data_IF_776287257408
#
_entry.id   IF_776287257408
#
_cell.length_a   1.000
_cell.length_b   1.000
_cell.length_c   1.000
_cell.angle_alpha   90.00
_cell.angle_beta   90.00
_cell.angle_gamma   90.00
#
_symmetry.space_group_name_H-M   'P 1'
#
loop_
_entity.id
_entity.type
_entity.pdbx_description
1 polymer ?
#
# COMPACT_ATOMS: atom_id res chain seq x y z
N UNK A 1 -12.69 -18.20 -13.35
CA UNK A 1 -12.31 -17.64 -12.34
C UNK A 1 -11.20 -16.40 -12.45
N UNK A 2 -11.47 -14.92 -12.14
CA UNK A 2 -10.70 -13.75 -12.52
C UNK A 2 -10.20 -12.98 -11.11
N UNK A 3 -8.84 -12.41 -11.23
CA UNK A 3 -8.55 -12.04 -9.68
C UNK A 3 -8.82 -10.56 -10.15
N UNK A 4 -8.92 -10.34 -8.50
CA UNK A 4 -9.61 -9.09 -8.06
C UNK A 4 -8.51 -8.70 -6.95
N UNK A 5 -7.69 -7.38 -7.55
CA UNK A 5 -6.91 -6.78 -6.03
C UNK A 5 -7.59 -5.58 -5.62
N UNK A 6 -7.96 -5.69 -4.24
CA UNK A 6 -8.16 -4.11 -3.84
C UNK A 6 -7.41 -3.34 -2.80
N UNK A 7 -6.57 -2.13 -3.07
CA UNK A 7 -5.90 -1.35 -2.55
C UNK A 7 -6.17 0.19 -2.16
N UNK A 8 -5.13 0.82 -1.87
CA UNK A 8 -5.39 2.49 -2.02
C UNK A 8 -4.48 2.92 -0.70
N UNK A 9 -4.65 4.18 -0.34
CA UNK A 9 -3.71 4.91 0.96
C UNK A 9 -4.64 3.54 2.39
N UNK A 10 -3.45 3.69 2.97
CA UNK A 10 -4.22 3.08 4.50
C UNK A 10 -4.74 4.15 4.82
N UNK A 11 -6.17 3.79 5.18
CA UNK A 11 -7.55 4.31 5.96
C UNK A 11 -8.01 4.72 4.79
N UNK A 12 -8.70 4.69 3.64
CA UNK A 12 -9.52 5.19 2.62
C UNK A 12 -10.62 4.53 2.66
N UNK A 13 -10.70 3.34 3.54
CA UNK A 13 -12.13 2.47 3.77
C UNK A 13 -12.13 1.22 2.90
N UNK A 14 -11.01 1.01 2.30
CA UNK A 14 -10.62 -0.59 1.49
C UNK A 14 -11.44 -1.75 2.47
N UNK A 15 -11.52 -1.62 4.07
CA UNK A 15 -11.83 -2.94 4.45
C UNK A 15 -13.65 -2.81 4.37
N UNK A 16 -14.10 -2.16 4.22
CA UNK A 16 -15.44 -1.77 4.55
C UNK A 16 -16.01 -2.19 2.60
N UNK A 17 -15.34 -1.23 1.77
CA UNK A 17 -15.00 -1.79 0.50
C UNK A 17 -15.29 -2.94 0.05
N UNK A 18 -14.22 -3.80 0.85
CA UNK A 18 -14.25 -5.00 0.70
C UNK A 18 -15.02 -6.26 1.11
N UNK A 19 -15.35 -5.70 2.38
CA UNK A 19 -16.54 -6.46 2.99
C UNK A 19 -17.83 -6.29 2.18
N UNK A 20 -18.34 -5.01 1.54
CA UNK A 20 -19.35 -4.65 0.52
C UNK A 20 -19.39 -5.56 -0.74
N UNK A 21 -17.88 -5.78 -1.75
CA UNK A 21 -17.77 -6.74 -2.78
C UNK A 21 -18.41 -8.14 -2.05
N UNK A 22 -17.62 -8.58 -0.89
CA UNK A 22 -18.19 -9.85 -0.34
C UNK A 22 -19.62 -10.06 -0.19
N UNK A 23 -20.69 -9.10 0.08
CA UNK A 23 -22.12 -9.57 0.06
C UNK A 23 -22.50 -10.24 -1.64
N UNK A 24 -22.00 -9.83 -2.79
CA UNK A 24 -22.56 -10.61 -3.79
C UNK A 24 -21.84 -11.80 -4.03
N UNK A 25 -22.25 -12.82 -4.17
CA UNK A 25 -22.21 -14.59 -4.15
C UNK A 25 -21.18 -14.74 -4.84
N UNK A 26 -20.96 -13.98 -6.42
CA UNK A 26 -19.85 -14.46 -7.16
C UNK A 26 -18.86 -13.69 -6.84
N UNK A 27 -18.51 -13.04 -6.00
CA UNK A 27 -17.18 -12.10 -5.41
C UNK A 27 -16.47 -12.82 -4.21
N UNK A 28 -15.37 -13.05 -4.14
CA UNK A 28 -14.92 -13.04 -2.98
C UNK A 28 -13.23 -12.52 -2.56
N UNK A 29 -13.23 -11.48 -1.95
CA UNK A 29 -12.29 -10.36 -1.80
C UNK A 29 -11.85 -10.63 -0.23
N UNK A 30 -10.30 -11.36 -0.12
CA UNK A 30 -9.71 -11.87 1.11
C UNK A 30 -9.50 -10.31 1.61
N UNK A 31 -9.37 -10.34 3.10
CA UNK A 31 -8.83 -8.88 4.08
C UNK A 31 -7.44 -9.46 4.05
N UNK A 32 -6.35 -9.05 3.67
CA UNK A 32 -4.64 -9.07 3.96
C UNK A 32 -4.42 -10.29 4.17
N UNK A 33 -4.71 -11.28 3.56
CA UNK A 33 -4.72 -12.66 3.42
C UNK A 33 -3.15 -13.45 3.33
N UNK A 34 -2.67 -12.50 1.93
CA UNK A 34 -0.93 -12.24 1.94
C UNK A 34 -0.04 -11.17 2.16
N UNK A 35 -0.03 -10.37 3.54
CA UNK A 35 0.20 -8.96 3.46
C UNK A 35 1.72 -9.05 4.34
N UNK A 36 2.43 -10.37 4.44
CA UNK A 36 4.10 -10.54 4.82
C UNK A 36 4.46 -10.89 3.43
N UNK A 37 4.03 -11.79 2.16
CA UNK A 37 4.21 -12.48 1.23
C UNK A 37 3.48 -11.70 -0.04
N UNK A 38 3.51 -10.12 -0.46
CA UNK A 38 2.63 -9.85 -1.58
C UNK A 38 3.26 -9.58 -2.37
N UNK A 39 4.79 -10.12 -2.96
CA UNK A 39 5.62 -10.22 -3.74
C UNK A 39 5.49 -11.79 -4.08
N UNK A 40 5.23 -12.62 -3.53
CA UNK A 40 4.88 -13.84 -3.94
C UNK A 40 3.48 -14.66 -4.83
N UNK A 41 2.82 -13.75 -4.27
CA UNK A 41 1.27 -14.47 -4.73
C UNK A 41 1.31 -14.00 -6.57
N UNK A 42 0.58 -15.41 -6.77
CA UNK A 42 0.26 -15.17 -7.99
C UNK A 42 -1.50 -15.91 -8.10
N UNK A 43 -1.40 -16.55 -9.48
CA UNK A 43 -2.88 -17.31 -9.67
C UNK A 43 -2.99 -18.53 -8.84
N UNK A 44 -2.07 -19.23 -8.29
CA UNK A 44 -2.43 -20.36 -7.34
C UNK A 44 -2.42 -20.25 -5.88
N UNK A 45 -2.29 -19.26 -5.60
CA UNK A 45 -2.70 -18.70 -4.54
C UNK A 45 -3.90 -18.28 -4.30
N UNK A 46 -4.89 -18.06 -5.06
CA UNK A 46 -6.23 -18.07 -5.02
C UNK A 46 -7.40 -18.99 -5.28
N UNK A 47 -7.35 -20.01 -4.46
CA UNK A 47 -8.15 -21.24 -4.76
C UNK A 47 -8.47 -21.85 -2.84
N UNK A 48 -9.93 -22.05 -2.83
CA UNK A 48 -10.40 -22.05 -1.74
C UNK A 48 -9.29 -22.83 -0.51
N UNK A 49 -8.90 -23.70 -0.73
CA UNK A 49 -8.00 -24.75 -0.07
C UNK A 49 -6.71 -23.74 0.42
N UNK A 50 -6.08 -23.04 -0.58
CA UNK A 50 -4.45 -22.21 -0.62
C UNK A 50 -4.96 -21.02 0.41
N UNK A 51 -6.40 -20.60 0.70
CA UNK A 51 -6.99 -19.40 1.64
C UNK A 51 -6.55 -20.07 2.88
N UNK A 52 -7.50 -21.23 3.28
CA UNK A 52 -7.52 -21.93 4.33
C UNK A 52 -5.77 -22.10 4.51
N UNK A 53 -4.64 -22.68 3.86
CA UNK A 53 -3.49 -23.27 4.11
C UNK A 53 -2.65 -22.50 4.74
N UNK A 54 -2.82 -22.14 6.10
CA UNK A 54 -1.67 -21.02 6.73
C UNK A 54 -1.98 -21.22 8.30
N UNK A 55 -0.76 -21.31 8.96
CA UNK A 55 -0.51 -21.12 10.42
C UNK A 55 -1.26 -19.32 10.71
N UNK A 56 -1.85 -19.29 11.62
CA UNK A 56 -2.74 -17.97 11.76
C UNK A 56 -1.18 -17.45 13.28
N UNK A 57 0.05 -17.44 12.98
CA UNK A 57 1.01 -16.89 13.78
C UNK A 57 2.04 -16.58 13.14
N UNK A 58 2.54 -15.32 13.73
CA UNK A 58 3.86 -14.38 13.84
C UNK A 58 4.26 -14.22 12.49
N UNK A 59 5.83 -13.21 13.11
CA UNK A 59 5.78 -11.92 11.54
C UNK A 59 6.67 -13.38 10.56
N UNK A 60 6.60 -14.16 10.66
CA UNK A 60 7.24 -15.19 9.53
C UNK A 60 6.00 -15.84 9.07
N UNK A 61 4.64 -15.56 8.94
CA UNK A 61 3.35 -16.37 8.04
C UNK A 61 3.24 -15.39 7.00
N UNK A 62 2.52 -15.53 6.46
CA UNK A 62 1.61 -14.68 5.54
C UNK A 62 0.62 -13.77 5.89
N UNK A 63 0.12 -13.57 6.48
CA UNK A 63 -1.09 -12.88 7.52
C UNK A 63 -0.50 -12.99 8.97
N UNK A 64 -1.33 -11.90 9.38
CA UNK A 64 -1.75 -11.82 10.73
C UNK A 64 -3.33 -11.53 11.07
N UNK A 65 -4.21 -12.50 10.00
CA UNK A 65 -5.37 -12.22 10.09
C UNK A 65 -5.78 -13.53 10.41
N UNK A 66 -7.13 -13.83 11.67
CA UNK A 66 -7.01 -15.25 12.27
C UNK A 66 -7.85 -16.09 11.24
N UNK A 67 -7.31 -17.25 11.20
CA UNK A 67 -7.73 -18.39 10.31
C UNK A 67 -9.77 -18.48 9.75
N UNK A 68 -10.19 -18.37 11.24
CA UNK A 68 -11.61 -18.12 11.58
C UNK A 68 -12.28 -17.11 10.59
N UNK A 69 -11.86 -15.79 10.02
CA UNK A 69 -12.47 -14.65 9.52
C UNK A 69 -12.47 -15.87 8.19
N UNK A 70 -11.31 -15.82 7.23
CA UNK A 70 -11.38 -16.26 6.09
C UNK A 70 -12.18 -17.73 6.28
N UNK A 71 -12.43 -18.57 7.13
CA UNK A 71 -13.46 -19.86 6.88
C UNK A 71 -14.72 -19.51 6.63
N UNK A 72 -15.22 -18.28 8.03
CA UNK A 72 -16.09 -17.78 7.81
C UNK A 72 -16.61 -17.18 6.52
N UNK A 73 -16.13 -16.67 5.93
CA UNK A 73 -16.01 -15.71 4.94
C UNK A 73 -15.98 -16.96 3.69
N UNK A 74 -15.20 -17.84 3.30
CA UNK A 74 -16.28 -18.96 2.33
C UNK A 74 -16.85 -19.43 2.35
N UNK A 75 -17.49 -19.97 3.63
CA UNK A 75 -18.86 -21.10 3.88
C UNK A 75 -19.51 -19.99 3.52
N UNK A 76 -19.91 -19.06 3.54
CA UNK A 76 -20.79 -18.10 2.90
C UNK A 76 -20.59 -17.99 1.21
N UNK A 77 -19.83 -18.43 0.98
CA UNK A 77 -19.66 -18.57 -0.65
C UNK A 77 -20.04 -20.30 -1.28
N UNK A 78 -20.43 -19.97 -2.49
CA UNK A 78 -20.33 -21.39 -3.76
C UNK A 78 -19.07 -21.08 -4.86
N UNK A 79 -17.98 -21.91 -4.39
CA UNK A 79 -16.83 -21.95 -5.16
C UNK A 79 -17.29 -22.04 -6.97
N UNK A 80 -18.01 -23.03 -7.38
CA UNK A 80 -19.05 -22.91 -8.36
C UNK A 80 -19.46 -21.92 -8.90
N UNK A 81 -20.16 -20.87 -8.15
CA UNK A 81 -20.45 -19.54 -8.59
C UNK A 81 -19.64 -18.57 -8.74
N UNK A 82 -18.04 -18.30 -8.19
CA UNK A 82 -17.37 -17.49 -8.21
C UNK A 82 -16.98 -17.12 -10.25
N UNK A 83 -17.06 -15.91 -10.07
CA UNK A 83 -16.79 -14.80 -10.86
C UNK A 83 -15.06 -14.06 -10.57
N UNK A 84 -14.77 -14.10 -9.56
CA UNK A 84 -13.66 -12.94 -8.84
C UNK A 84 -13.30 -13.72 -7.70
N UNK A 85 -11.91 -13.80 -7.50
CA UNK A 85 -11.21 -13.88 -6.03
C UNK A 85 -10.17 -13.35 -6.18
N UNK A 86 -9.57 -12.98 -4.79
CA UNK A 86 -8.84 -11.74 -4.50
C UNK A 86 -8.50 -11.73 -3.21
N UNK A 87 -7.31 -10.52 -3.13
CA UNK A 87 -7.08 -9.91 -1.88
C UNK A 87 -7.17 -8.57 -2.12
N UNK A 88 -7.71 -7.78 -0.32
CA UNK A 88 -7.77 -6.63 -0.34
C UNK A 88 -6.40 -6.37 0.86
N UNK A 89 -5.13 -5.60 0.53
CA UNK A 89 -4.44 -4.87 0.98
C UNK A 89 -3.50 -3.62 0.47
N UNK A 90 -4.04 -2.44 1.40
CA UNK A 90 -3.76 -0.97 1.51
C UNK A 90 -2.20 -0.88 1.01
N UNK A 91 -1.41 -1.78 1.12
CA UNK A 91 0.02 -2.20 0.91
C UNK A 91 0.65 -2.32 -0.30
N UNK A 92 -0.43 -2.91 -1.20
CA UNK A 92 -0.49 -3.33 -2.71
C UNK A 92 -0.27 -2.24 -3.56
N UNK A 93 -0.80 -1.14 -3.17
CA UNK A 93 -0.52 0.31 -4.03
C UNK A 93 1.05 0.12 -4.68
N UNK A 94 1.72 -0.17 -3.53
CA UNK A 94 3.32 0.22 -3.41
C UNK A 94 3.77 -1.18 -4.48
N UNK A 95 3.11 -2.42 -5.30
CA UNK A 95 3.50 -3.82 -5.42
C UNK A 95 2.73 -3.64 -6.16
N UNK A 96 1.93 -2.97 -7.18
CA UNK A 96 0.61 -2.93 -8.65
C UNK A 96 1.29 -3.45 -9.77
N UNK A 97 2.72 -3.34 -9.98
CA UNK A 97 3.24 -3.84 -11.04
C UNK A 97 3.79 -5.19 -10.61
N UNK A 98 4.58 -5.14 -9.74
CA UNK A 98 5.22 -6.69 -9.38
C UNK A 98 4.01 -7.70 -9.45
N UNK A 99 2.37 -7.39 -8.86
CA UNK A 99 1.59 -8.36 -8.91
C UNK A 99 0.52 -8.80 -9.93
N UNK A 100 0.56 -7.47 -10.90
CA UNK A 100 0.31 -7.35 -12.09
C UNK A 100 1.04 -8.55 -13.38
N UNK A 101 2.67 -8.52 -12.55
CA UNK A 101 3.28 -9.09 -13.43
C UNK A 101 3.43 -10.82 -13.16
N UNK A 102 2.79 -11.09 -12.20
CA UNK A 102 2.31 -12.57 -11.21
C UNK A 102 1.48 -12.90 -11.71
N UNK A 103 0.47 -12.02 -11.90
CA UNK A 103 -0.95 -12.12 -12.13
C UNK A 103 -1.57 -11.76 -13.65
N UNK A 104 -1.47 -12.08 -14.34
CA UNK A 104 -1.29 -11.11 -16.05
C UNK A 104 -2.83 -11.75 -16.35
N UNK A 105 -3.40 -10.39 -16.64
CA UNK A 105 -5.15 -10.23 -16.84
C UNK A 105 -6.10 -10.00 -15.41
N UNK A 106 -5.52 -9.67 -14.32
CA UNK A 106 -5.63 -9.59 -13.06
C UNK A 106 -6.75 -8.09 -13.57
N UNK A 107 -7.55 -8.18 -12.14
CA UNK A 107 -8.40 -6.57 -12.53
C UNK A 107 -7.91 -5.75 -10.83
N UNK A 108 -7.53 -4.25 -10.93
CA UNK A 108 -7.67 -4.01 -9.49
C UNK A 108 -8.69 -2.47 -9.45
N UNK A 109 -9.13 -2.79 -8.19
CA UNK A 109 -9.86 -1.39 -7.64
C UNK A 109 -9.06 -0.73 -6.42
N UNK A 110 -8.81 0.25 -7.25
CA UNK A 110 -8.01 1.55 -6.02
C UNK A 110 -8.50 2.35 -5.55
N UNK A 111 -8.80 2.54 -3.81
CA UNK A 111 -9.36 3.62 -3.56
C UNK A 111 -8.58 4.84 -3.42
N UNK A 112 -9.39 6.02 -3.37
CA UNK A 112 -8.90 7.21 -3.45
C UNK A 112 -9.82 7.72 -2.37
N UNK A 113 -9.13 8.60 -1.12
CA UNK A 113 -9.62 9.76 0.01
C UNK A 113 -8.39 10.89 0.04
N UNK A 114 -9.54 12.43 0.55
CA UNK A 114 -8.46 13.22 0.70
C UNK A 114 -7.12 13.00 1.36
N UNK A 115 -6.39 13.93 1.10
CA UNK A 115 -4.82 13.60 2.25
C UNK A 115 -5.55 14.40 3.31
N UNK A 116 -6.02 15.14 3.42
CA UNK A 116 -6.33 15.72 4.71
C UNK A 116 -6.99 14.26 5.62
N UNK A 117 -8.37 13.61 4.61
CA UNK A 117 -8.62 12.74 6.17
C UNK A 117 -7.99 11.22 5.94
N UNK A 118 -6.98 11.64 5.75
CA UNK A 118 -6.01 10.24 5.39
C UNK A 118 -5.39 10.29 6.58
N UNK A 119 -4.73 11.71 6.62
CA UNK A 119 -3.61 12.00 7.70
C UNK A 119 -4.45 12.52 9.19
N UNK A 120 -6.10 12.65 8.82
CA UNK A 120 -6.68 12.64 10.21
C UNK A 120 -6.96 11.64 11.22
N UNK A 121 -7.03 10.38 10.37
CA UNK A 121 -7.03 9.20 10.66
C UNK A 121 -5.53 8.43 11.07
N UNK A 122 -4.78 9.09 10.63
CA UNK A 122 -3.36 8.25 10.82
C UNK A 122 -3.14 9.07 12.25
N UNK A 123 -3.23 10.31 12.38
CA UNK A 123 -2.92 11.22 13.53
C UNK A 123 -4.09 10.75 15.02
N UNK A 124 -5.19 10.16 14.81
CA UNK A 124 -5.88 9.72 15.67
C UNK A 124 -5.72 8.75 16.34
N UNK A 125 -5.41 7.62 15.10
CA UNK A 125 -4.65 6.39 15.94
C UNK A 125 -3.61 6.69 16.31
N UNK A 126 -2.74 7.36 16.09
CA UNK A 126 -1.47 7.76 16.31
C UNK A 126 -1.59 8.01 18.55
N UNK A 127 -2.39 9.01 18.33
CA UNK A 127 -2.57 9.13 19.93
C UNK A 127 -3.40 8.26 20.72
N UNK A 128 -3.74 6.84 20.09
CA UNK A 128 -4.09 5.83 21.17
C UNK A 128 -2.92 5.27 21.21
N UNK A 129 -2.27 4.93 22.47
CA UNK A 129 -1.29 3.99 22.89
C UNK A 129 -1.65 2.74 22.88
N UNK A 130 -2.67 2.11 22.78
CA UNK A 130 -2.85 0.63 22.55
C UNK A 130 -3.03 0.21 20.90
N UNK A 131 -2.98 1.22 20.23
CA UNK A 131 -2.59 0.74 18.92
C UNK A 131 -1.15 0.53 18.47
N UNK A 132 -1.59 -1.24 18.05
CA UNK A 132 0.14 -2.19 17.93
C UNK A 132 0.57 -1.30 16.57
N UNK A 133 -0.15 -0.27 15.93
CA UNK A 133 0.61 0.06 14.37
C UNK A 133 1.00 1.40 14.31
N UNK A 134 0.56 2.38 15.00
CA UNK A 134 0.93 3.77 14.94
C UNK A 134 1.04 4.17 16.50
N UNK A 135 0.44 4.38 17.61
CA UNK A 135 0.59 4.15 19.31
C UNK A 135 1.93 4.62 19.20
N UNK A 136 1.68 6.18 19.82
CA UNK A 136 3.10 6.57 20.02
C UNK A 136 4.05 7.77 18.78
N UNK A 137 3.73 7.17 17.69
CA UNK A 137 4.48 7.21 16.21
C UNK A 137 3.86 8.64 15.95
N UNK A 138 4.74 9.46 15.00
CA UNK A 138 4.33 10.79 14.35
C UNK A 138 3.07 10.17 13.43
N UNK A 139 2.22 9.78 13.70
CA UNK A 139 0.61 9.47 12.45
C UNK A 139 0.52 10.29 11.41
N UNK A 140 0.70 12.07 11.99
CA UNK A 140 0.38 12.64 10.73
C UNK A 140 1.15 12.27 9.73
N UNK A 141 2.63 12.70 10.08
CA UNK A 141 3.74 12.84 8.66
C UNK A 141 3.84 11.53 8.19
N UNK A 142 3.28 10.43 9.26
CA UNK A 142 3.95 9.03 8.20
C UNK A 142 2.02 8.91 7.20
N UNK A 143 1.02 9.37 7.53
CA UNK A 143 -0.51 9.56 6.63
C UNK A 143 0.35 9.97 5.71
N UNK A 144 1.17 11.63 5.54
CA UNK A 144 1.37 12.08 3.89
C UNK A 144 2.17 11.36 3.37
N UNK A 145 3.50 10.81 4.30
CA UNK A 145 4.25 9.77 3.24
C UNK A 145 3.54 8.64 2.33
N UNK A 146 2.30 7.88 3.33
CA UNK A 146 1.81 6.81 3.21
C UNK A 146 0.72 7.91 1.68
N UNK A 147 0.17 8.29 1.54
CA UNK A 147 -0.94 8.62 0.66
C UNK A 147 -0.26 9.18 -0.43
N UNK A 148 0.98 10.22 -0.59
CA UNK A 148 1.74 10.76 -1.36
C UNK A 148 2.16 9.53 -1.84
N UNK A 149 2.48 8.54 -1.44
CA UNK A 149 3.42 7.15 -2.18
C UNK A 149 2.00 6.02 -3.05
N UNK A 150 1.07 6.41 -2.14
CA UNK A 150 0.02 5.34 -3.17
C UNK A 150 -0.44 5.96 -4.23
N UNK A 151 -0.51 7.60 -3.62
CA UNK A 151 -1.05 8.53 -5.11
C UNK A 151 0.49 8.04 -6.66
N UNK A 152 1.29 8.52 -6.39
CA UNK A 152 2.16 7.87 -7.33
C UNK A 152 2.60 6.90 -7.97
N UNK A 153 2.19 6.38 -6.75
CA UNK A 153 2.46 4.38 -7.33
C UNK A 153 1.25 3.78 -8.17
N UNK A 154 -0.37 4.38 -7.92
CA UNK A 154 -1.19 4.55 -8.83
C UNK A 154 -0.96 4.65 -9.67
N UNK A 155 -0.54 6.50 -10.49
CA UNK A 155 0.05 6.70 -11.25
C UNK A 155 0.45 6.02 -11.84
N UNK A 156 1.92 5.93 -11.59
CA UNK A 156 3.10 5.10 -12.13
C UNK A 156 2.88 3.93 -12.72
N UNK A 157 1.92 2.97 -12.05
CA UNK A 157 1.17 1.56 -12.19
C UNK A 157 0.24 1.81 -13.62
N UNK A 158 -0.58 2.36 -13.71
CA UNK A 158 -1.58 3.02 -15.02
C UNK A 158 -0.99 3.43 -15.45
N UNK A 159 0.13 4.21 -15.75
CA UNK A 159 0.69 4.81 -17.27
C UNK A 159 1.97 4.22 -17.47
N UNK A 160 2.36 3.00 -17.00
CA UNK A 160 3.54 2.16 -17.02
C UNK A 160 3.47 1.25 -18.50
N UNK A 161 2.56 1.60 -19.29
CA UNK A 161 2.03 0.80 -20.67
C UNK A 161 1.89 -0.53 -20.36
N UNK A 162 1.75 -0.95 -19.31
CA UNK A 162 1.27 -2.40 -18.91
C UNK A 162 0.12 -2.72 -19.01
N UNK A 163 -0.90 -1.69 -19.77
CA UNK A 163 -2.13 -1.90 -19.51
C UNK A 163 -2.96 -2.36 -18.53
N UNK A 164 -3.13 -2.10 -17.47
CA UNK A 164 -3.66 -2.37 -16.46
C UNK A 164 -5.42 -2.46 -16.10
N UNK A 165 -6.14 -3.83 -15.56
CA UNK A 165 -7.79 -3.36 -15.90
C UNK A 165 -7.97 -2.56 -14.19
N UNK A 166 -7.41 -1.00 -14.35
CA UNK A 166 -8.17 -0.42 -13.29
C UNK A 166 -9.24 0.39 -13.26
N UNK A 167 -10.00 0.09 -11.84
CA UNK A 167 -10.99 1.43 -11.39
C UNK A 167 -10.40 1.90 -10.13
N UNK A 168 -10.45 3.21 -10.03
CA UNK A 168 -10.69 4.25 -8.92
C UNK A 168 -11.71 4.58 -8.67
N UNK A 169 -12.52 4.32 -7.17
CA UNK A 169 -13.08 4.40 -6.66
C UNK A 169 -12.80 5.49 -5.32
N UNK A 170 -13.34 7.10 -6.04
CA UNK A 170 -13.65 8.15 -4.38
C UNK A 170 -14.17 7.01 -3.36
N UNK A 171 -13.63 7.29 -1.87
CA UNK A 171 -14.09 6.98 -0.85
C UNK A 171 -15.49 7.74 -0.40
N UNK A 172 -15.73 9.48 -0.88
CA UNK A 172 -16.31 10.06 -1.19
C UNK A 172 -17.79 9.57 -1.81
N UNK A 173 -17.86 9.13 -3.39
CA UNK A 173 -18.34 8.63 -4.21
C UNK A 173 -19.55 7.32 -3.61
N UNK A 174 -18.43 6.69 -2.67
CA UNK A 174 -18.94 5.29 -2.64
C UNK A 174 -19.41 5.47 -1.07
N UNK A 175 -19.39 6.74 -0.27
CA UNK A 175 -20.14 6.75 1.27
C UNK A 175 -20.70 7.70 1.00
N UNK A 176 -20.47 8.58 0.70
CA UNK A 176 -21.59 9.77 0.66
C UNK A 176 -22.00 10.38 -0.34
N UNK A 177 -21.96 9.89 -1.66
CA UNK A 177 -22.16 10.95 -2.66
C UNK A 177 -23.70 10.39 -3.12
N UNK A 178 -23.53 8.86 -3.94
CA UNK A 178 -24.71 8.49 -3.89
C UNK A 178 -24.82 6.69 -4.62
N UNK A 179 -25.46 5.99 -4.54
CA UNK A 179 -25.53 5.19 -5.46
C UNK A 179 -25.50 5.05 -6.56
N UNK A 180 -24.98 6.48 -7.34
CA UNK A 180 -24.64 6.05 -9.08
C UNK A 180 -22.84 5.50 -8.77
N UNK A 181 -22.52 5.23 -7.98
CA UNK A 181 -20.91 4.33 -8.19
C UNK A 181 -21.12 2.92 -8.19
N UNK A 182 -22.42 2.46 -7.74
CA UNK A 182 -22.60 0.89 -7.62
C UNK A 182 -22.99 0.58 -9.52
N UNK A 183 -23.58 1.12 -10.04
CA UNK A 183 -23.57 1.01 -12.08
C UNK A 183 -22.10 0.85 -12.03
N UNK A 184 -20.68 2.02 -11.94
CA UNK A 184 -19.82 1.67 -12.12
C UNK A 184 -19.17 0.41 -11.60
N UNK A 185 -19.15 0.19 -10.97
CA UNK A 185 -18.57 -1.10 -10.04
C UNK A 185 -19.11 -2.04 -10.56
N UNK A 186 -20.51 -2.62 -10.85
CA UNK A 186 -21.44 -3.50 -11.54
C UNK A 186 -20.34 -3.55 -12.84
N UNK A 187 -20.56 -2.95 -14.07
CA UNK A 187 -20.01 -2.65 -14.75
C UNK A 187 -18.85 -2.81 -15.27
N UNK A 188 -17.57 -2.49 -13.94
CA UNK A 188 -16.25 -2.72 -14.07
C UNK A 188 -16.07 -4.19 -13.96
N UNK A 189 -16.81 -4.74 -13.07
CA UNK A 189 -16.94 -6.19 -12.66
C UNK A 189 -17.57 -6.92 -13.58
N UNK A 190 -18.27 -6.86 -14.41
CA UNK A 190 -19.29 -7.34 -15.34
C UNK A 190 -20.18 -8.51 -14.49
N UNK A 191 -20.18 -7.89 -13.59
CA UNK A 191 -21.89 -8.76 -12.73
C UNK A 191 -22.79 -7.01 -12.36
N UNK A 192 -24.01 -8.01 -12.29
CA UNK A 192 -25.30 -7.42 -12.30
C UNK A 192 -25.41 -7.51 -10.69
N UNK A 193 -25.68 -6.04 -10.24
CA UNK A 193 -26.07 -5.72 -8.78
C UNK A 193 -27.62 -5.71 -8.39
N UNK A 194 -27.82 -6.44 -7.78
CA UNK A 194 -29.30 -6.66 -7.89
C UNK A 194 -29.95 -6.00 -6.39
N UNK A 195 -31.33 -5.64 -6.25
CA UNK A 195 -31.82 -4.97 -5.23
C UNK A 195 -31.06 -5.73 -3.39
N UNK A 196 -30.46 -6.73 -3.57
CA UNK A 196 -30.08 -6.85 -2.27
C UNK A 196 -28.85 -6.38 -1.83
N UNK A 197 -27.54 -6.23 -3.31
CA UNK A 197 -26.65 -5.85 -3.05
C UNK A 197 -26.58 -4.51 -2.97
N UNK A 198 -27.60 -3.68 -3.55
CA UNK A 198 -28.18 -1.95 -3.32
C UNK A 198 -28.35 -1.72 -1.96
N UNK A 199 -29.22 -2.69 -1.08
CA UNK A 199 -29.54 -2.06 0.15
C UNK A 199 -27.95 -2.61 1.22
N UNK A 200 -27.63 -3.60 0.91
CA UNK A 200 -26.22 -3.87 1.56
C UNK A 200 -25.03 -2.34 1.51
N UNK A 201 -25.36 -1.87 0.83
CA UNK A 201 -24.81 -1.02 0.22
C UNK A 201 -25.23 0.45 0.86
N UNK A 202 -26.77 1.07 0.82
CA UNK A 202 -27.24 1.78 1.87
C UNK A 202 -27.28 1.27 3.47
N UNK A 203 -27.08 0.11 3.61
CA UNK A 203 -27.03 -0.07 4.90
C UNK A 203 -25.45 0.58 5.57
N UNK A 204 -24.88 -0.74 5.15
CA UNK A 204 -23.13 0.14 5.37
C UNK A 204 -22.50 1.46 5.14
N UNK A 205 -23.32 2.30 4.01
CA UNK A 205 -23.06 3.30 3.82
C UNK A 205 -23.81 4.42 5.28
N UNK A 206 -24.92 4.11 5.58
CA UNK A 206 -26.10 4.38 6.67
C UNK A 206 -24.49 4.63 7.98
N UNK A 207 -24.35 2.96 8.35
CA UNK A 207 -23.49 2.50 9.35
C UNK A 207 -22.34 3.64 9.60
N UNK A 208 -21.57 3.36 8.60
CA UNK A 208 -20.42 4.15 8.02
C UNK A 208 -20.78 6.15 8.17
N UNK A 209 -21.57 6.37 7.89
CA UNK A 209 -21.95 8.00 8.28
C UNK A 209 -22.09 8.14 9.72
N UNK A 210 -23.37 7.17 10.35
CA UNK A 210 -23.45 7.24 11.69
C UNK A 210 -22.42 7.46 12.56
N UNK A 211 -21.13 6.39 12.42
CA UNK A 211 -19.83 6.01 13.23
C UNK A 211 -19.10 7.46 13.32
N UNK A 212 -19.26 8.33 12.22
CA UNK A 212 -17.88 8.69 11.82
C UNK A 212 -17.70 9.88 13.20
N UNK A 213 -16.59 9.60 13.29
CA UNK A 213 -16.06 10.87 14.39
C UNK A 213 -16.17 11.84 14.19
N UNK A 214 -16.25 12.36 14.93
CA UNK A 214 -15.96 14.41 14.98
C UNK A 214 -14.44 14.35 14.41
N UNK A 215 -14.56 15.37 13.20
CA UNK A 215 -13.26 15.93 12.91
C UNK A 215 -12.36 16.81 13.53
N UNK A 216 -11.29 16.89 14.34
CA UNK A 216 -10.55 17.85 14.75
C UNK A 216 -10.32 18.76 13.70
N UNK A 217 -10.56 20.22 13.92
CA UNK A 217 -9.79 21.23 13.10
C UNK A 217 -8.09 21.40 13.31
N UNK A 218 -7.36 20.70 11.52
CA UNK A 218 -5.87 20.69 11.82
C UNK A 218 -5.45 22.25 12.32
N UNK A 219 -4.22 22.18 12.62
CA UNK A 219 -3.51 23.41 13.10
C UNK A 219 -3.12 23.91 11.73
N UNK A 220 -2.20 25.41 12.13
CA UNK A 220 -1.58 25.88 10.94
C UNK A 220 -0.55 25.50 10.56
N UNK A 221 0.25 24.75 11.36
CA UNK A 221 1.08 23.89 11.38
C UNK A 221 1.11 22.50 9.96
N UNK A 222 0.30 22.06 11.00
CA UNK A 222 -0.64 21.01 10.08
C UNK A 222 -0.92 20.83 8.73
N UNK A 223 -1.72 22.13 8.21
CA UNK A 223 -2.25 22.49 7.03
C UNK A 223 -1.24 23.35 6.51
N UNK A 224 0.37 23.78 6.60
CA UNK A 224 1.47 24.38 6.09
C UNK A 224 2.16 23.21 5.32
N UNK A 225 2.33 21.70 6.38
CA UNK A 225 2.90 20.90 5.99
C UNK A 225 2.27 20.02 5.14
N UNK A 226 0.85 19.53 5.19
CA UNK A 226 0.08 19.15 4.03
C UNK A 226 0.54 19.87 2.97
N UNK A 227 0.36 21.05 2.77
CA UNK A 227 0.19 21.74 1.28
C UNK A 227 1.95 22.00 0.94
N UNK A 228 2.88 21.66 1.35
CA UNK A 228 4.33 21.56 1.19
C UNK A 228 4.65 20.02 1.17
N UNK A 229 3.99 19.53 1.12
CA UNK A 229 4.39 17.65 1.06
C UNK A 229 3.51 17.58 0.48
N UNK A 230 2.13 17.81 0.13
CA UNK A 230 1.37 16.98 -0.81
C UNK A 230 1.84 16.90 -2.41
N UNK A 231 1.72 15.61 -2.86
CA UNK A 231 1.64 15.66 -4.22
C UNK A 231 0.39 15.54 -4.95
N UNK A 232 0.52 17.10 -5.29
CA UNK A 232 -0.77 18.04 -5.96
C UNK A 232 -0.74 17.58 -7.27
N UNK A 233 0.50 17.20 -8.19
CA UNK A 233 0.75 16.84 -9.51
C UNK A 233 -0.48 15.34 -9.65
N UNK A 234 0.34 14.82 -8.63
CA UNK A 234 -0.23 13.02 -8.61
C UNK A 234 -1.36 12.99 -8.13
N UNK A 235 -2.11 13.44 -6.98
CA UNK A 235 -3.24 13.82 -6.94
C UNK A 235 -4.79 14.04 -7.78
N UNK A 236 -4.26 15.17 -8.29
CA UNK A 236 -4.80 15.69 -9.56
C UNK A 236 -5.25 15.00 -10.74
N UNK A 237 -4.35 14.12 -11.17
CA UNK A 237 -4.14 13.45 -12.06
C UNK A 237 -5.06 11.96 -11.80
N UNK A 238 -5.03 11.16 -10.44
CA UNK A 238 -6.25 10.82 -10.13
C UNK A 238 -7.54 11.06 -10.03
N UNK A 239 -7.52 12.44 -9.44
CA UNK A 239 -9.14 13.00 -9.78
C UNK A 239 -9.47 13.22 -11.22
N UNK A 240 -8.56 13.77 -12.21
CA UNK A 240 -9.00 13.59 -13.41
C UNK A 240 -9.06 12.13 -14.33
N UNK A 241 -8.64 11.14 -13.50
CA UNK A 241 -9.02 9.71 -14.14
C UNK A 241 -10.41 9.37 -13.28
N UNK A 242 -10.92 9.59 -12.23
CA UNK A 242 -11.86 9.36 -11.57
C UNK A 242 -13.21 9.94 -12.40
N UNK A 243 -13.13 11.46 -12.50
CA UNK A 243 -14.14 11.94 -13.72
C UNK A 243 -14.20 11.61 -14.89
N UNK A 244 -12.74 11.09 -15.68
CA UNK A 244 -12.97 10.32 -17.06
C UNK A 244 -13.80 9.06 -16.71
N UNK A 245 -13.80 8.35 -15.84
CA UNK A 245 -14.21 7.14 -15.63
C UNK A 245 -16.06 7.34 -15.36
N UNK A 246 -16.47 8.17 -14.80
CA UNK A 246 -17.57 8.82 -14.80
C UNK A 246 -18.38 9.27 -16.34
N UNK A 247 -17.38 10.32 -16.87
CA UNK A 247 -17.83 10.43 -18.16
C UNK A 247 -17.91 9.20 -19.10
N UNK A 248 -16.96 7.99 -19.08
CA UNK A 248 -17.11 6.56 -19.95
C UNK A 248 -19.01 6.15 -19.99
N UNK A 249 -19.13 6.31 -18.07
CA UNK A 249 -20.42 5.77 -18.01
C UNK A 249 -21.40 6.40 -18.26
N UNK A 250 -21.58 7.89 -18.36
CA UNK A 250 -22.98 8.49 -18.58
C UNK A 250 -22.66 8.52 -20.47
N UNK A 251 -21.60 8.31 -21.25
CA UNK A 251 -21.97 8.01 -22.64
C UNK A 251 -22.12 7.31 -22.85
N UNK A 252 -22.29 5.87 -22.11
CA UNK A 252 -23.16 4.58 -22.12
C UNK A 252 -24.80 4.84 -21.91
N UNK A 253 -25.00 5.46 -20.87
CA UNK A 253 -26.33 5.71 -21.09
C UNK A 253 -27.46 6.35 -22.12
N UNK A 254 -26.73 7.39 -22.58
CA UNK A 254 -27.17 7.96 -23.58
C UNK A 254 -27.67 7.06 -24.85
N UNK A 255 -25.86 6.70 -25.13
CA UNK A 255 -26.17 5.98 -26.28
C UNK A 255 -26.72 4.31 -26.86
N UNK A 256 -26.96 3.75 -25.42
CA UNK A 256 -27.78 2.36 -25.24
C UNK A 256 -29.13 2.79 -24.72
N UNK A 257 -30.12 3.73 -25.84
CA UNK A 257 -31.40 3.32 -26.15
C UNK A 257 -31.87 3.37 -27.62
N UNK A 258 -30.56 2.58 -28.05
CA UNK A 258 -30.95 1.96 -29.18
C UNK A 258 -29.49 2.00 -30.10
N UNK A 259 -28.60 1.11 -29.65
CA UNK A 259 -28.30 0.19 -30.63
C UNK A 259 -27.06 -0.62 -29.86
N UNK A 260 -27.35 -1.95 -29.43
CA UNK A 260 -26.45 -3.03 -28.88
C UNK A 260 -24.76 -2.32 -29.69
N UNK A 261 -23.77 -2.06 -28.78
CA UNK A 261 -22.48 -1.70 -29.73
C UNK A 261 -22.01 -2.57 -28.49
N UNK A 262 -21.72 -3.96 -29.57
CA UNK A 262 -20.60 -4.87 -28.68
C UNK A 262 -19.38 -4.01 -28.09
N UNK A 263 -18.85 -4.61 -27.22
CA UNK A 263 -17.37 -3.96 -26.23
C UNK A 263 -16.79 -4.85 -27.43
N UNK A 264 -15.78 -3.45 -27.50
CA UNK A 264 -14.23 -3.56 -28.52
C UNK A 264 -13.52 -4.64 -27.81
N UNK A 265 -13.99 -5.84 -28.49
CA UNK A 265 -13.05 -7.03 -28.07
C UNK A 265 -11.89 -6.93 -28.95
N UNK A 266 -10.79 -6.58 -28.90
CA UNK A 266 -9.66 -6.62 -30.25
C UNK A 266 -8.82 -7.47 -29.10
N UNK A 267 -8.95 -8.82 -30.46
CA UNK A 267 -8.46 -9.83 -29.68
C UNK A 267 -8.38 -10.79 -30.95
N UNK A 268 -6.87 -11.04 -31.46
CA UNK A 268 -6.31 -12.56 -31.57
C UNK A 268 -5.09 -12.26 -32.22
N UNK A 269 -5.03 -10.98 -32.94
CA UNK A 269 -3.83 -10.97 -33.61
C UNK A 269 -2.99 -10.44 -32.45
N UNK A 270 -2.81 -9.82 -31.77
CA UNK A 270 -1.72 -9.09 -31.05
C UNK A 270 -1.16 -9.94 -29.98
N UNK A 271 -1.88 -10.89 -29.74
CA UNK A 271 -1.40 -11.61 -28.30
C UNK A 271 -0.04 -12.22 -28.39
N UNK A 272 0.89 -12.48 -29.52
CA UNK A 272 2.01 -12.71 -29.06
C UNK A 272 3.03 -11.64 -29.59
N UNK A 273 2.49 -10.31 -29.91
CA UNK A 273 3.49 -9.07 -30.14
C UNK A 273 2.98 -8.63 -28.28
N UNK A 274 2.28 -8.68 -28.11
CA UNK A 274 2.09 -8.24 -26.65
C UNK A 274 3.07 -9.44 -25.61
N UNK A 275 3.10 -10.64 -25.99
CA UNK A 275 3.98 -11.23 -24.70
C UNK A 275 5.54 -10.64 -25.57
N UNK A 276 6.19 -10.64 -25.61
CA UNK A 276 6.95 -9.92 -26.03
C UNK A 276 7.48 -8.56 -25.45
N UNK A 277 6.12 -8.00 -26.14
CA UNK A 277 6.22 -6.73 -25.41
C UNK A 277 6.51 -6.37 -24.21
N UNK A 278 5.25 -7.19 -23.17
CA UNK A 278 4.89 -6.98 -22.11
C UNK A 278 5.92 -7.97 -21.17
N UNK A 279 7.00 -8.79 -21.92
CA UNK A 279 8.32 -9.66 -21.23
C UNK A 279 9.57 -8.27 -21.12
N UNK A 280 9.66 -7.44 -22.39
CA UNK A 280 10.20 -6.19 -22.03
C UNK A 280 9.61 -5.57 -21.06
N UNK A 281 8.69 -5.11 -21.00
CA UNK A 281 8.49 -4.13 -20.35
C UNK A 281 8.56 -4.78 -18.29
N UNK A 282 8.51 -5.97 -18.32
CA UNK A 282 8.44 -6.50 -17.21
C UNK A 282 10.03 -6.37 -17.21
N UNK A 283 10.68 -6.74 -17.71
CA UNK A 283 12.37 -6.38 -17.39
C UNK A 283 12.83 -5.06 -16.60
N UNK A 284 12.15 -4.31 -18.09
CA UNK A 284 12.66 -2.59 -17.50
C UNK A 284 12.31 -2.35 -16.41
N UNK A 285 10.74 -2.55 -15.87
CA UNK A 285 10.51 -2.33 -14.61
C UNK A 285 10.98 -2.63 -13.48
N UNK A 286 11.37 -4.16 -13.31
CA UNK A 286 12.37 -5.22 -13.14
C UNK A 286 13.33 -4.54 -12.46
N UNK A 287 14.45 -3.97 -13.53
CA UNK A 287 15.72 -3.59 -13.48
C UNK A 287 15.12 -1.93 -12.93
N UNK A 288 14.56 -1.02 -13.04
CA UNK A 288 13.93 0.01 -12.68
C UNK A 288 13.87 -0.06 -11.17
N UNK A 289 13.01 -1.12 -10.50
CA UNK A 289 12.82 -0.75 -9.38
C UNK A 289 13.82 -1.49 -8.93
N UNK A 290 14.65 -2.44 -8.74
CA UNK A 290 16.19 -2.60 -8.71
C UNK A 290 17.25 -1.59 -8.42
N UNK A 291 17.23 -1.07 -9.45
CA UNK A 291 18.04 0.96 -9.42
C UNK A 291 17.13 1.69 -8.06
N UNK A 292 16.24 1.27 -8.03
CA UNK A 292 15.38 2.33 -7.42
C UNK A 292 15.76 1.75 -5.84
N UNK A 293 15.35 0.17 -5.23
CA UNK A 293 16.02 0.00 -3.97
C UNK A 293 17.56 0.15 -3.72
N UNK A 294 18.30 -0.21 -4.86
CA UNK A 294 19.61 0.36 -4.53
C UNK A 294 20.07 1.13 -4.14
N UNK A 295 19.57 2.31 -4.94
CA UNK A 295 19.69 4.04 -4.27
C UNK A 295 19.24 3.88 -3.18
N UNK A 296 18.14 3.69 -2.71
CA UNK A 296 17.30 3.85 -1.17
C UNK A 296 18.59 3.15 0.07
N UNK A 297 19.07 1.47 -0.88
CA UNK A 297 19.98 1.20 0.04
C UNK A 297 21.57 2.07 -0.03
N UNK A 298 22.06 2.69 -0.53
CA UNK A 298 23.20 3.56 -1.13
C UNK A 298 22.89 4.73 -0.06
N UNK A 299 21.93 5.28 0.03
CA UNK A 299 21.30 6.48 0.42
C UNK A 299 21.87 5.74 2.45
N UNK A 300 21.03 4.77 2.97
CA UNK A 300 21.02 4.44 3.87
C UNK A 300 22.81 4.06 4.77
N UNK A 301 23.48 3.42 3.61
CA UNK A 301 24.48 3.32 4.17
C UNK A 301 25.59 4.38 4.07
N UNK A 302 25.27 5.61 3.45
CA UNK A 302 26.15 6.58 3.48
C UNK A 302 25.64 7.54 4.35
N UNK A 303 24.30 7.21 5.54
CA UNK A 303 23.87 8.20 6.58
C UNK A 303 24.52 7.07 7.53
N UNK A 304 24.35 6.12 7.07
CA UNK A 304 25.78 4.97 8.51
C UNK A 304 27.13 5.28 8.47
N UNK A 305 27.75 5.24 7.66
CA UNK A 305 28.93 5.96 7.68
C UNK A 305 29.09 7.33 7.66
N UNK A 306 28.31 8.15 7.58
CA UNK A 306 28.93 9.86 8.16
C UNK A 306 28.30 9.16 9.92
N UNK A 307 27.22 8.94 10.16
CA UNK A 307 27.22 8.63 11.78
C UNK A 307 28.59 8.04 12.24
N UNK A 308 29.25 6.75 11.80
CA UNK A 308 29.98 6.71 12.47
C UNK A 308 31.47 7.25 12.36
N UNK A 309 31.63 8.10 11.22
CA UNK A 309 32.61 9.08 11.09
C UNK A 309 32.55 10.14 12.42
N UNK A 310 31.10 10.61 12.63
CA UNK A 310 30.94 10.74 13.75
C UNK A 310 31.73 11.15 14.74
N UNK A 311 30.77 9.61 15.08
CA UNK A 311 31.74 8.71 16.26
C UNK A 311 33.03 8.66 16.33
N UNK A 312 33.67 8.49 15.28
CA UNK A 312 35.04 8.47 15.15
C UNK A 312 35.91 9.48 15.44
N UNK A 313 35.32 10.90 15.26
CA UNK A 313 35.63 12.03 15.54
C UNK A 313 35.43 12.00 16.86
N UNK A 314 33.90 11.99 17.61
CA UNK A 314 34.15 11.91 18.77
C UNK A 314 34.86 11.33 20.00
N UNK A 315 35.71 10.31 19.67
CA UNK A 315 36.23 9.05 20.22
C UNK A 315 37.48 9.50 19.93
N UNK A 316 37.69 10.35 18.93
CA UNK A 316 39.36 10.34 18.83
C UNK A 316 39.79 12.09 19.94
N UNK A 317 38.55 12.78 19.97
CA UNK A 317 38.39 13.68 20.80
C UNK A 317 38.63 13.68 22.35
N UNK A 318 37.53 12.56 22.63
CA UNK A 318 37.90 11.90 23.81
C UNK A 318 39.47 11.23 24.29
N UNK A 319 39.70 10.83 23.16
CA UNK A 319 41.62 10.39 23.76
C UNK A 319 42.77 11.34 23.65
N UNK A 320 41.73 12.62 22.98
CA UNK A 320 42.76 13.15 23.04
C UNK A 320 42.89 14.26 24.37
N UNK A 321 42.13 14.41 25.01
CA UNK A 321 41.32 15.09 26.25
C UNK A 321 42.13 14.08 27.68
N UNK A 322 41.78 12.44 27.07
CA UNK A 322 42.62 11.66 28.22
C UNK A 322 43.71 11.69 28.21
N UNK A 323 44.41 11.71 27.21
CA UNK A 323 45.75 12.06 26.95
C UNK A 323 46.42 13.07 27.56
N UNK A 324 45.34 14.05 27.31
CA UNK A 324 46.20 15.50 27.64
C UNK A 324 45.95 15.41 29.49
N UNK A 325 44.99 14.64 30.05
CA UNK A 325 44.68 14.27 31.54
C UNK A 325 45.91 14.39 32.66
N UNK A 326 45.66 14.84 33.74
CA UNK A 326 46.82 14.59 34.36
C UNK A 326 47.02 13.22 35.15
N UNK A 327 46.54 12.22 34.99
CA UNK A 327 45.99 10.86 35.30
C UNK A 327 47.29 10.30 34.20
N UNK A 328 46.77 10.26 32.82
CA UNK A 328 47.74 9.73 32.10
C UNK A 328 49.06 10.51 32.06
N UNK A 329 49.25 11.77 32.42
CA UNK A 329 51.05 11.98 32.26
C UNK A 329 51.13 11.49 33.40
N UNK A 330 50.73 11.39 34.75
CA UNK A 330 51.19 10.23 35.84
C UNK A 330 51.92 8.66 36.00
N UNK A 331 50.44 7.86 34.76
CA UNK A 331 51.22 6.73 34.49
C UNK A 331 52.30 6.43 33.30
N UNK A 332 52.14 7.91 32.07
CA UNK A 332 53.47 8.26 31.88
C UNK A 332 55.01 8.62 32.49
N UNK A 333 54.47 9.09 33.63
CA UNK A 333 55.92 9.05 34.51
C UNK A 333 56.11 7.38 35.30
N UNK A 334 55.51 6.89 35.42
CA UNK A 334 54.87 5.49 36.19
C UNK A 334 55.88 5.28 35.11
N UNK A 335 55.58 4.69 33.82
CA UNK A 335 56.07 3.51 32.91
C UNK A 335 57.79 3.80 32.70
N UNK A 336 57.97 5.42 32.64
CA UNK A 336 59.16 5.41 32.62
C UNK A 336 60.60 5.69 33.88
N UNK A 337 59.55 5.74 35.09
CA UNK A 337 60.46 5.09 36.08
C UNK A 337 60.84 3.81 36.10
N UNK A 338 59.59 2.83 35.61
CA UNK A 338 59.54 1.30 36.17
C UNK A 338 60.57 0.72 34.70
N UNK A 339 60.56 0.97 33.72
CA UNK A 339 61.77 1.64 32.46
C UNK A 339 63.25 1.77 32.79
N UNK A 340 63.72 2.62 33.22
CA UNK A 340 64.88 3.27 34.25
C UNK A 340 65.23 1.83 34.75
N UNK A 341 64.29 1.54 35.87
CA UNK A 341 64.49 0.00 36.49
C UNK A 341 64.77 -1.13 36.34
N UNK A 342 64.32 -1.31 35.29
CA UNK A 342 64.18 -2.52 34.26
C UNK A 342 65.39 -2.85 33.95
N UNK A 343 65.66 -1.78 33.33
CA UNK A 343 67.05 -1.51 31.95
C UNK A 343 68.25 -1.31 32.91
N UNK A 344 68.48 -1.02 34.10
CA UNK A 344 69.64 -1.12 34.98
C UNK A 344 69.77 -2.65 35.26
N UNK A 345 69.35 -3.83 34.96
CA UNK A 345 69.64 -5.21 35.11
C UNK A 345 69.79 -5.92 34.45
N UNK A 346 70.55 -5.15 33.14
CA UNK A 346 71.60 -5.88 32.14
C UNK A 346 73.01 -5.03 32.67
N UNK A 347 73.81 -5.75 32.98
CA UNK A 347 75.08 -5.34 33.41
C UNK A 347 75.53 -6.32 34.32
#
# INVERSE_FOLDING_TARGET
>A
MKLLFVSGPARSGTTAFADYLNQHQEILVCRERYKYVPRKIDSSFFTFDRILDYEPQQRSGETNIPLEYHAELLARKDPAKLKWIGDKHPGYARLLPAIYLNNPGASFILTYRPIEEVVESFDARSKNPEDVWLGGKNGFEMGVEFWNRTMRSTREFIESGLNPKVLIVSYHDFFYRNEDCIPLISRFLDLEFDDSIRKAWREMSREFEGERRAKEPFSEEQVALIEKRKDHVAEQWVLDRIEEQWRELDGYTAADRGTSSQPRIFGASLEREETETAIQVRRTWELEHQIQSLKSSLSKEQRRTELLQKKNQDLKHQMQEIQGSRSWKLLGKIGRLRAKMLGKKKG
#
